data_IF_191574474288
#
_entry.id   IF_191574474288
#
_cell.length_a   1.000
_cell.length_b   1.000
_cell.length_c   1.000
_cell.angle_alpha   90.00
_cell.angle_beta   90.00
_cell.angle_gamma   90.00
#
_symmetry.space_group_name_H-M   'P 1'
#
loop_
_entity.id
_entity.type
_entity.pdbx_description
1 polymer ?
#
# COMPACT_ATOMS: atom_id res chain seq x y z
N UNK A 1 -32.81 -40.58 13.56
CA UNK A 1 -31.68 -40.60 13.32
C UNK A 1 -31.09 -39.09 13.69
N UNK A 2 -30.68 -38.68 14.59
CA UNK A 2 -28.86 -38.64 14.77
C UNK A 2 -28.37 -37.44 13.87
N UNK A 3 -28.22 -35.86 14.79
CA UNK A 3 -26.49 -35.34 14.15
C UNK A 3 -26.60 -34.72 13.14
N UNK A 4 -26.55 -33.56 13.22
CA UNK A 4 -26.03 -32.11 13.06
C UNK A 4 -24.37 -32.10 12.45
N UNK A 5 -24.44 -30.81 11.33
CA UNK A 5 -24.12 -30.52 10.48
C UNK A 5 -23.24 -28.70 11.14
N UNK A 6 -22.87 -28.39 12.17
CA UNK A 6 -21.45 -28.48 12.32
C UNK A 6 -21.06 -26.67 11.20
N UNK A 7 -21.49 -25.80 12.42
CA UNK A 7 -20.94 -24.93 12.26
C UNK A 7 -19.58 -24.83 11.65
N UNK A 8 -19.03 -23.50 10.73
CA UNK A 8 -18.05 -22.99 10.01
C UNK A 8 -18.19 -21.71 10.76
N UNK A 9 -17.56 -21.33 11.77
CA UNK A 9 -16.45 -21.01 12.41
C UNK A 9 -15.35 -19.63 11.59
N UNK A 10 -16.03 -18.89 11.81
CA UNK A 10 -15.06 -17.48 11.85
C UNK A 10 -13.44 -17.34 11.80
N UNK A 11 -12.99 -17.14 10.84
CA UNK A 11 -11.31 -16.80 10.82
C UNK A 11 -11.33 -16.16 10.10
N UNK A 12 -11.24 -14.37 10.51
CA UNK A 12 -10.52 -13.53 9.71
C UNK A 12 -10.37 -12.46 10.70
N UNK A 13 -9.95 -12.44 12.24
CA UNK A 13 -9.30 -11.40 12.63
C UNK A 13 -8.03 -11.98 13.55
N UNK A 14 -7.05 -11.96 12.46
CA UNK A 14 -5.82 -12.06 13.14
C UNK A 14 -4.67 -11.36 12.00
N UNK A 15 -4.93 -9.39 12.28
CA UNK A 15 -4.04 -8.80 12.05
C UNK A 15 -3.84 -8.23 13.05
N UNK A 16 -3.22 -8.59 14.03
CA UNK A 16 -2.34 -7.79 15.08
C UNK A 16 -1.31 -8.38 15.01
N UNK A 17 -0.65 -7.69 14.12
CA UNK A 17 1.04 -7.50 14.16
C UNK A 17 1.47 -6.80 15.45
N UNK A 18 1.82 -7.81 16.36
CA UNK A 18 2.36 -7.12 17.52
C UNK A 18 3.71 -6.53 17.12
N UNK A 19 3.98 -5.05 17.13
CA UNK A 19 4.36 -3.63 16.68
C UNK A 19 5.92 -3.64 17.65
N UNK A 20 6.37 -4.96 17.62
CA UNK A 20 7.52 -5.59 18.49
C UNK A 20 8.86 -4.50 17.81
N UNK A 21 9.34 -3.11 18.58
CA UNK A 21 10.17 -2.61 18.78
C UNK A 21 11.37 -2.03 18.71
N UNK A 22 11.59 -2.89 17.14
CA UNK A 22 13.04 -2.44 16.28
C UNK A 22 12.62 -2.23 14.92
N UNK A 23 12.43 -1.55 15.15
CA UNK A 23 11.97 -0.36 13.48
C UNK A 23 13.48 0.27 12.69
N UNK A 24 14.20 -0.38 12.11
CA UNK A 24 15.48 0.03 12.02
C UNK A 24 15.19 0.31 10.36
N UNK A 25 14.19 0.34 9.17
CA UNK A 25 13.99 0.87 8.04
C UNK A 25 12.49 1.83 7.85
N UNK A 26 12.64 2.44 7.03
CA UNK A 26 10.87 2.89 6.77
C UNK A 26 10.21 1.90 5.70
N UNK A 27 9.13 1.60 6.46
CA UNK A 27 7.73 1.32 6.24
C UNK A 27 6.91 2.17 5.26
N UNK A 28 6.49 1.44 4.41
CA UNK A 28 5.48 2.01 3.38
C UNK A 28 4.18 1.17 3.09
N UNK A 29 2.95 1.03 3.21
CA UNK A 29 2.02 0.09 2.99
C UNK A 29 1.06 1.07 1.76
N UNK A 30 0.18 0.55 1.08
CA UNK A 30 -0.39 1.31 0.13
C UNK A 30 -1.89 1.50 0.70
N UNK A 31 -2.71 1.86 0.92
CA UNK A 31 -4.25 2.23 1.35
C UNK A 31 -4.86 2.56 -0.33
N UNK A 32 -5.62 1.68 -0.87
CA UNK A 32 -6.38 2.18 -2.42
C UNK A 32 -7.58 2.74 -2.05
N UNK A 33 -7.57 3.93 -2.06
CA UNK A 33 -8.46 5.09 -2.08
C UNK A 33 -10.00 4.82 -3.30
N UNK A 34 -9.39 4.05 -4.68
CA UNK A 34 -9.87 4.18 -6.00
C UNK A 34 -11.19 3.30 -5.55
N UNK A 35 -11.94 3.08 -6.77
CA UNK A 35 -12.90 2.12 -6.87
C UNK A 35 -12.49 0.67 -7.87
N UNK A 36 -11.35 0.64 -8.28
CA UNK A 36 -10.49 -0.23 -8.77
C UNK A 36 -9.67 -1.01 -7.72
N UNK A 37 -9.67 -2.54 -8.07
CA UNK A 37 -8.32 -3.28 -7.67
C UNK A 37 -7.21 -2.89 -8.24
N UNK A 38 -6.28 -2.33 -6.85
CA UNK A 38 -4.69 -2.41 -7.67
C UNK A 38 -3.97 -3.86 -7.79
N UNK A 39 -4.44 -4.52 -9.12
CA UNK A 39 -3.24 -5.89 -8.81
C UNK A 39 -2.07 -5.78 -8.60
N UNK A 40 -1.65 -4.58 -9.17
CA UNK A 40 0.43 -4.63 -8.55
C UNK A 40 0.14 -3.09 -8.38
N UNK A 41 1.43 -2.55 -7.22
CA UNK A 41 1.76 -1.38 -7.31
C UNK A 41 3.08 -0.78 -6.59
N UNK A 42 3.74 -0.51 -7.86
CA UNK A 42 5.51 -0.41 -7.62
C UNK A 42 5.76 1.33 -6.89
N UNK A 43 6.53 0.78 -6.25
CA UNK A 43 6.97 2.32 -6.04
C UNK A 43 8.02 2.47 -5.93
N UNK A 44 8.86 3.68 -6.41
CA UNK A 44 9.97 4.15 -7.41
C UNK A 44 10.82 3.03 -7.53
N UNK A 45 11.46 2.49 -7.55
CA UNK A 45 12.69 1.14 -8.04
C UNK A 45 12.27 0.28 -7.24
N UNK A 46 11.60 0.23 -6.31
CA UNK A 46 11.59 -1.21 -5.15
C UNK A 46 11.79 -2.60 -5.85
N UNK A 47 12.06 -3.29 -5.41
CA UNK A 47 12.53 -4.82 -5.68
C UNK A 47 11.59 -5.35 -5.65
N UNK A 48 10.38 -4.92 -4.29
CA UNK A 48 9.09 -5.83 -4.64
C UNK A 48 8.19 -4.53 -4.65
N UNK A 49 7.04 -5.15 -5.15
CA UNK A 49 5.93 -4.47 -5.16
C UNK A 49 4.74 -4.81 -4.50
N UNK A 50 3.60 -3.99 -4.53
CA UNK A 50 2.41 -4.13 -3.35
C UNK A 50 1.65 -5.16 -4.39
N UNK A 51 0.47 -6.21 -4.11
CA UNK A 51 -0.15 -6.86 -4.87
C UNK A 51 -1.27 -6.85 -4.70
N UNK A 52 -2.81 -6.90 -5.45
CA UNK A 52 -3.74 -7.36 -4.75
C UNK A 52 -4.88 -6.88 -3.72
N UNK A 53 -4.07 -5.22 -4.34
CA UNK A 53 -4.70 -4.00 -3.17
C UNK A 53 -6.19 -3.77 -3.73
N UNK A 54 -7.27 -4.04 -3.08
CA UNK A 54 -8.85 -4.19 -3.37
C UNK A 54 -8.92 -2.56 -2.91
N UNK A 55 -9.98 -2.25 -3.42
CA UNK A 55 -10.89 -1.44 -3.53
C UNK A 55 -11.07 -0.87 -2.26
N UNK A 56 -10.86 0.50 -1.32
CA UNK A 56 -10.91 0.82 0.06
C UNK A 56 -10.02 0.43 1.12
N UNK A 57 -9.14 -0.93 0.49
CA UNK A 57 -8.20 -2.00 1.32
C UNK A 57 -6.56 -1.45 1.43
N UNK A 58 -5.75 -2.04 2.44
CA UNK A 58 -4.65 -1.41 2.78
C UNK A 58 -3.90 -2.54 2.19
N UNK A 59 -2.60 -2.65 2.25
CA UNK A 59 -1.63 -3.59 1.69
C UNK A 59 -0.88 -3.98 3.18
N UNK A 60 -0.27 -4.76 2.98
CA UNK A 60 0.77 -5.37 4.03
C UNK A 60 2.22 -3.90 4.17
N UNK A 61 2.71 -3.63 4.93
CA UNK A 61 3.86 -2.99 4.80
C UNK A 61 5.15 -3.59 3.56
N UNK A 62 5.92 -2.62 2.94
CA UNK A 62 7.48 -3.18 2.79
C UNK A 62 8.00 -2.19 3.25
N UNK A 63 9.49 -2.75 3.61
CA UNK A 63 10.59 -1.86 3.92
C UNK A 63 11.23 -1.00 2.72
N UNK A 64 11.59 -0.46 3.37
CA UNK A 64 12.68 0.38 1.91
C UNK A 64 14.02 0.69 2.87
N UNK A 65 14.91 1.28 2.04
CA UNK A 65 15.93 1.93 2.99
C UNK A 65 16.53 2.84 2.92
N UNK A 66 15.15 3.91 2.01
CA UNK A 66 15.50 5.40 1.56
C UNK A 66 13.76 5.03 0.74
N UNK A 67 13.27 6.23 1.70
CA UNK A 67 11.82 6.68 0.71
C UNK A 67 11.65 7.88 1.04
N UNK A 68 9.87 9.31 0.24
CA UNK A 68 9.85 10.20 0.26
C UNK A 68 8.40 10.74 0.81
N UNK A 69 8.06 11.32 1.12
CA UNK A 69 6.89 12.20 1.29
C UNK A 69 6.08 11.54 -0.42
N UNK A 70 6.82 12.00 -1.44
CA UNK A 70 6.04 12.01 -2.93
C UNK A 70 7.58 10.74 -3.35
N UNK A 71 6.76 10.04 -4.59
CA UNK A 71 7.51 8.80 -4.57
C UNK A 71 6.76 8.63 -6.31
N UNK A 72 7.81 8.25 -7.37
CA UNK A 72 7.09 7.24 -8.71
C UNK A 72 6.29 6.40 -8.02
N UNK A 73 4.77 6.37 -8.81
CA UNK A 73 3.79 5.03 -8.82
C UNK A 73 3.82 4.64 -9.99
N UNK A 74 3.99 3.73 -9.48
CA UNK A 74 3.05 2.69 -10.84
C UNK A 74 1.88 1.74 -10.93
N UNK A 75 0.87 1.55 -10.93
CA UNK A 75 -0.14 1.23 -10.50
C UNK A 75 -0.65 -0.06 -12.10
N UNK A 76 -1.08 -0.99 -12.06
CA UNK A 76 -1.49 -2.22 -12.94
C UNK A 76 -2.88 -2.38 -12.24
N UNK A 77 -3.57 -2.31 -12.71
CA UNK A 77 -5.15 -2.98 -12.75
C UNK A 77 -5.61 -3.58 -14.06
N UNK A 78 -5.68 -4.87 -14.08
CA UNK A 78 -6.30 -5.77 -15.29
C UNK A 78 -5.37 -5.29 -16.59
N UNK A 79 -5.65 -4.53 -17.65
CA UNK A 79 -4.71 -4.53 -18.98
C UNK A 79 -4.39 -2.96 -18.61
N UNK A 80 -4.97 -2.05 -17.54
CA UNK A 80 -5.09 -0.67 -17.57
C UNK A 80 -3.69 -0.39 -16.53
N UNK A 81 -2.68 0.51 -17.06
CA UNK A 81 -1.57 1.03 -16.21
C UNK A 81 -1.87 2.50 -16.11
N UNK A 82 -1.98 2.67 -14.86
CA UNK A 82 -1.85 3.85 -14.05
C UNK A 82 -0.07 4.90 -13.88
N UNK A 83 -0.23 5.38 -13.97
CA UNK A 83 1.62 6.09 -13.30
C UNK A 83 1.43 7.54 -12.58
N UNK A 84 1.94 7.81 -12.04
CA UNK A 84 2.36 9.04 -11.35
C UNK A 84 4.00 9.11 -11.20
N UNK A 85 4.58 10.27 -11.84
CA UNK A 85 5.85 10.81 -12.21
C UNK A 85 6.01 12.20 -11.63
N UNK A 86 6.67 12.20 -10.95
CA UNK A 86 7.19 14.07 -9.73
C UNK A 86 7.90 14.27 -11.24
N UNK A 87 7.70 15.91 -11.16
CA UNK A 87 8.24 16.36 -11.75
C UNK A 87 9.47 17.33 -12.11
N UNK A 88 9.69 17.48 -10.23
CA UNK A 88 10.81 17.53 -9.50
C UNK A 88 10.66 16.86 -8.46
N UNK A 89 12.29 16.33 -8.12
CA UNK A 89 12.42 15.28 -6.92
C UNK A 89 13.70 15.97 -6.46
N UNK A 90 14.65 17.29 -6.56
CA UNK A 90 15.75 17.64 -6.20
C UNK A 90 15.30 18.46 -5.23
N UNK A 91 16.16 17.22 -3.81
CA UNK A 91 15.81 18.54 -2.44
C UNK A 91 15.35 18.04 -1.46
N UNK A 92 14.20 16.68 -2.00
CA UNK A 92 13.74 16.31 -1.14
C UNK A 92 14.14 15.15 -0.03
N UNK A 93 14.08 15.50 1.15
CA UNK A 93 14.57 14.84 2.61
C UNK A 93 13.50 13.29 2.54
N UNK A 94 14.53 12.21 2.97
CA UNK A 94 14.29 11.16 2.93
C UNK A 94 13.52 11.33 4.41
N UNK A 95 11.99 9.88 4.62
CA UNK A 95 11.54 9.81 5.79
C UNK A 95 12.36 9.28 6.45
N UNK A 96 12.20 9.56 8.21
CA UNK A 96 12.99 9.01 9.25
C UNK A 96 12.25 7.49 9.07
N UNK A 97 12.76 7.00 9.86
CA UNK A 97 12.52 5.70 10.20
C UNK A 97 10.95 5.63 11.00
N UNK A 98 10.29 5.13 10.27
CA UNK A 98 8.94 5.13 10.91
C UNK A 98 7.66 4.10 10.14
N UNK A 99 7.01 4.21 9.86
CA UNK A 99 5.41 3.18 9.43
C UNK A 99 4.39 4.59 8.47
N UNK A 100 4.54 4.62 7.66
CA UNK A 100 3.90 5.24 6.68
C UNK A 100 2.73 4.69 5.57
N UNK A 101 1.81 5.75 5.12
CA UNK A 101 0.97 4.94 4.08
C UNK A 101 1.11 6.02 2.97
N UNK A 102 1.31 5.50 1.36
CA UNK A 102 0.88 6.31 0.63
C UNK A 102 -0.66 6.29 0.31
N UNK A 103 -1.46 6.64 0.65
CA UNK A 103 -2.95 6.49 -0.10
C UNK A 103 -2.98 6.92 -1.43
N UNK A 104 -3.27 6.24 -2.19
CA UNK A 104 -3.59 6.02 -3.45
C UNK A 104 -4.72 5.90 -4.28
N UNK A 105 -5.21 6.97 -5.44
CA UNK A 105 -6.45 7.68 -5.84
C UNK A 105 -6.03 7.31 -7.36
N UNK A 106 -7.18 7.52 -8.01
CA UNK A 106 -6.88 7.46 -9.77
C UNK A 106 -8.41 8.59 -10.34
N UNK A 107 -7.78 9.80 -10.22
CA UNK A 107 -9.36 10.95 -10.99
C UNK A 107 -9.77 10.06 -12.20
N UNK A 108 -10.99 11.34 -12.30
CA UNK A 108 -11.63 10.81 -13.40
C UNK A 108 -10.68 10.99 -14.91
N UNK A 109 -9.72 11.54 -15.28
CA UNK A 109 -8.89 11.84 -16.02
C UNK A 109 -7.89 10.36 -15.97
N UNK A 110 -7.62 9.64 -15.19
CA UNK A 110 -6.84 8.60 -15.27
C UNK A 110 -5.30 9.01 -14.25
N UNK A 111 -5.15 10.25 -14.29
CA UNK A 111 -4.06 10.32 -13.00
C UNK A 111 -3.94 9.89 -11.89
N UNK A 112 -2.88 9.55 -11.43
CA UNK A 112 -2.91 8.65 -10.10
C UNK A 112 -2.23 9.91 -9.29
N UNK A 113 -3.69 10.42 -8.11
CA UNK A 113 -3.36 11.07 -6.69
C UNK A 113 -2.53 10.24 -5.50
N UNK A 114 -1.42 10.98 -5.28
CA UNK A 114 -0.81 10.49 -4.10
C UNK A 114 -0.76 11.20 -2.91
N UNK A 115 -1.82 10.94 -1.67
CA UNK A 115 -1.70 11.55 -0.39
C UNK A 115 -1.02 10.32 0.79
N UNK A 116 0.04 10.92 1.26
CA UNK A 116 1.10 10.90 2.42
C UNK A 116 0.47 11.16 3.61
N UNK A 117 0.64 10.02 4.48
CA UNK A 117 0.04 9.58 5.44
C UNK A 117 0.96 9.38 6.71
N UNK A 118 1.08 9.63 7.81
CA UNK A 118 1.71 9.43 9.10
C UNK A 118 0.77 8.24 9.72
N UNK A 119 1.82 7.11 10.20
CA UNK A 119 1.16 6.51 11.07
C UNK A 119 1.53 6.49 12.07
N UNK A 120 0.68 6.53 13.45
CA UNK A 120 0.82 6.86 15.14
C UNK A 120 0.85 5.32 15.65
#
# INVERSE_FOLDING_TARGET
>A
MKQFFILTLSLLALSCTDRDDDVDAVNIRIKNASNITFDEVQVSDAAEVYENVSSGDYSGYLEFETAYQYAFIQIRSGEDTFTLQPIDFVGETPLPIGFYTYQLDITEDGNVDLSFLIDY
#
